data_IF_835814104357
#
_entry.id   IF_835814104357
#
_cell.length_a   1.000
_cell.length_b   1.000
_cell.length_c   1.000
_cell.angle_alpha   90.00
_cell.angle_beta   90.00
_cell.angle_gamma   90.00
#
_symmetry.space_group_name_H-M   'P 1'
#
loop_
_entity.id
_entity.type
_entity.pdbx_description
1 polymer ?
#
# COMPACT_ATOMS: atom_id res chain seq x y z
N UNK A 1 -22.43 73.54 33.29
CA UNK A 1 -21.75 71.61 33.31
C UNK A 1 -23.22 70.90 32.82
N UNK A 2 -23.21 70.53 31.45
CA UNK A 2 -23.40 69.40 31.16
C UNK A 2 -22.71 68.43 30.44
N UNK A 3 -22.60 66.96 31.14
CA UNK A 3 -21.88 65.88 30.55
C UNK A 3 -22.13 65.59 29.71
N UNK A 4 -21.61 64.98 28.52
CA UNK A 4 -21.60 63.96 27.50
C UNK A 4 -21.25 62.61 28.28
N UNK A 5 -22.31 61.76 27.88
CA UNK A 5 -21.95 60.34 27.88
C UNK A 5 -21.35 59.63 26.80
N UNK A 6 -20.12 58.81 26.44
CA UNK A 6 -20.35 58.11 25.14
C UNK A 6 -19.99 56.73 25.85
N UNK A 7 -20.94 55.87 24.91
CA UNK A 7 -21.11 54.42 25.19
C UNK A 7 -20.34 53.75 24.71
N UNK A 8 -19.53 52.83 25.07
CA UNK A 8 -18.67 51.59 24.38
C UNK A 8 -19.59 50.84 23.76
N UNK A 9 -19.23 50.75 22.07
CA UNK A 9 -19.74 49.60 21.49
C UNK A 9 -18.65 48.22 21.76
N UNK A 10 -19.25 47.26 22.28
CA UNK A 10 -18.47 45.97 22.29
C UNK A 10 -18.86 45.32 21.14
N UNK A 11 -17.68 45.25 19.76
CA UNK A 11 -17.15 44.33 18.99
C UNK A 11 -17.50 42.53 19.73
N UNK A 12 -18.38 42.06 19.68
CA UNK A 12 -18.64 40.78 19.37
C UNK A 12 -17.57 39.94 18.62
N UNK A 13 -16.34 39.44 18.63
CA UNK A 13 -15.43 38.57 17.79
C UNK A 13 -16.23 37.48 17.90
N UNK A 14 -17.38 37.19 16.59
CA UNK A 14 -17.72 35.77 16.57
C UNK A 14 -16.34 35.28 15.81
N UNK A 15 -16.34 33.26 16.36
CA UNK A 15 -15.54 32.71 15.74
C UNK A 15 -15.83 31.66 14.77
N UNK A 16 -15.50 32.25 13.06
CA UNK A 16 -16.01 31.39 12.29
C UNK A 16 -15.15 30.38 12.37
N UNK A 17 -15.76 29.48 12.52
CA UNK A 17 -15.98 27.68 12.71
C UNK A 17 -15.87 27.34 11.06
N UNK A 18 -14.81 27.00 10.69
CA UNK A 18 -14.13 26.58 9.46
C UNK A 18 -15.05 25.65 9.10
N UNK A 19 -15.20 25.36 8.11
CA UNK A 19 -16.25 23.99 7.86
C UNK A 19 -15.07 22.84 7.52
N UNK A 20 -15.22 21.60 8.27
CA UNK A 20 -14.54 21.01 7.98
C UNK A 20 -14.46 20.87 6.18
N UNK A 21 -12.81 20.33 5.92
CA UNK A 21 -12.81 19.58 4.47
C UNK A 21 -13.40 18.50 4.64
N UNK A 22 -13.47 18.22 3.24
CA UNK A 22 -14.24 16.44 2.83
C UNK A 22 -12.93 15.99 2.91
N UNK A 23 -12.74 14.66 4.38
CA UNK A 23 -11.86 13.84 4.52
C UNK A 23 -11.14 13.27 2.97
N UNK A 24 -9.86 13.84 2.51
CA UNK A 24 -9.59 12.76 1.22
C UNK A 24 -9.29 11.25 1.89
N UNK A 25 -9.78 10.48 0.86
CA UNK A 25 -9.57 9.14 1.13
C UNK A 25 -8.49 8.43 1.33
N UNK A 26 -7.99 8.47 2.62
CA UNK A 26 -6.18 8.19 2.62
C UNK A 26 -5.43 6.53 2.63
N UNK A 27 -4.65 6.89 2.34
CA UNK A 27 -3.62 5.51 1.87
C UNK A 27 -3.57 5.22 3.41
N UNK A 28 -4.50 3.97 3.63
CA UNK A 28 -4.37 3.40 4.88
C UNK A 28 -3.20 1.97 4.51
N UNK A 29 -2.25 2.10 5.57
CA UNK A 29 -1.53 0.83 5.35
C UNK A 29 -2.18 -0.50 6.62
N UNK A 30 -1.31 -1.68 6.36
CA UNK A 30 -1.90 -2.47 6.96
C UNK A 30 -1.61 -2.66 8.72
N UNK A 31 -1.70 -3.86 8.99
CA UNK A 31 -1.17 -3.66 10.42
C UNK A 31 0.38 -3.89 11.28
N UNK A 32 0.92 -4.16 10.07
CA UNK A 32 2.66 -3.82 10.66
C UNK A 32 3.36 -2.91 9.37
N UNK A 33 4.27 -1.61 9.77
CA UNK A 33 4.98 -1.13 9.03
C UNK A 33 6.39 -0.99 10.14
N UNK A 34 7.71 -1.13 9.93
CA UNK A 34 8.43 -0.59 10.54
C UNK A 34 9.51 0.25 9.79
N UNK A 35 9.68 0.98 10.18
CA UNK A 35 10.39 2.70 9.38
C UNK A 35 11.84 2.66 11.05
N UNK A 36 12.59 3.52 10.79
CA UNK A 36 14.04 3.91 11.49
C UNK A 36 15.18 3.49 11.00
N UNK A 37 16.52 4.56 11.31
CA UNK A 37 17.84 4.58 11.00
C UNK A 37 17.78 3.16 11.21
N UNK A 38 18.91 2.70 10.56
CA UNK A 38 19.85 1.49 10.80
C UNK A 38 21.23 0.79 10.11
N UNK A 39 22.15 0.65 10.58
CA UNK A 39 23.64 0.60 10.32
C UNK A 39 23.73 -1.04 9.55
N UNK A 40 22.97 -2.25 9.16
CA UNK A 40 22.46 -3.06 8.54
C UNK A 40 21.31 -3.08 7.47
N UNK A 41 21.87 -3.90 5.91
CA UNK A 41 21.09 -3.87 5.52
C UNK A 41 20.34 -4.93 5.63
N UNK A 42 18.83 -4.69 4.63
CA UNK A 42 18.15 -6.31 4.47
C UNK A 42 18.70 -6.80 3.24
N UNK A 43 19.11 -7.94 3.14
CA UNK A 43 19.68 -8.84 1.51
C UNK A 43 18.72 -9.74 1.81
N UNK A 44 18.23 -10.19 2.48
CA UNK A 44 16.85 -11.30 2.40
C UNK A 44 16.21 -10.91 2.99
N UNK A 45 14.60 -11.00 2.79
CA UNK A 45 13.38 -11.04 2.90
C UNK A 45 12.67 -11.80 2.84
N UNK A 46 11.83 -13.02 3.45
CA UNK A 46 10.78 -13.76 3.57
C UNK A 46 9.63 -13.74 4.07
N UNK A 47 8.71 -13.62 3.13
CA UNK A 47 7.27 -13.99 4.15
C UNK A 47 6.25 -14.55 3.39
N UNK A 48 5.63 -15.32 4.23
CA UNK A 48 4.28 -16.10 3.46
C UNK A 48 2.71 -15.35 4.23
N UNK A 49 2.37 -15.11 2.88
CA UNK A 49 0.70 -14.62 2.80
C UNK A 49 -0.48 -15.73 2.67
N UNK A 50 -1.02 -15.90 3.21
CA UNK A 50 -2.31 -16.78 3.27
C UNK A 50 -3.48 -15.27 3.30
N UNK A 51 -3.69 -15.24 1.66
CA UNK A 51 -4.63 -13.32 1.38
C UNK A 51 -6.01 -13.69 2.29
N UNK A 52 -7.13 -15.02 2.42
CA UNK A 52 -8.04 -14.35 2.00
C UNK A 52 -8.78 -14.47 0.98
N UNK A 53 -10.63 -15.10 1.17
CA UNK A 53 -11.01 -14.70 -0.55
C UNK A 53 -11.09 -12.86 -0.76
N UNK A 54 -10.82 -13.15 -2.08
CA UNK A 54 -10.84 -11.81 -2.85
C UNK A 54 -12.26 -10.85 -2.81
N UNK A 55 -12.62 -10.18 -2.60
CA UNK A 55 -13.83 -9.55 -2.33
C UNK A 55 -14.20 -9.41 -3.75
N UNK A 56 -15.76 -10.25 -3.40
CA UNK A 56 -16.42 -10.37 -4.58
C UNK A 56 -16.84 -9.00 -6.05
N UNK A 57 -16.65 -8.10 -5.11
CA UNK A 57 -17.02 -6.63 -5.63
C UNK A 57 -16.07 -5.48 -5.41
N UNK A 58 -15.42 -5.21 -6.41
CA UNK A 58 -14.22 -3.95 -6.10
C UNK A 58 -14.71 -2.57 -6.56
N UNK A 59 -14.99 -1.91 -6.37
CA UNK A 59 -15.15 -0.25 -6.47
C UNK A 59 -13.48 0.37 -6.52
N UNK A 60 -12.85 0.08 -7.74
CA UNK A 60 -11.38 0.50 -7.38
C UNK A 60 -10.79 -0.66 -7.38
N UNK A 61 -9.34 -0.55 -7.03
CA UNK A 61 -8.23 -1.57 -7.11
C UNK A 61 -8.01 -2.17 -5.28
N UNK A 62 -7.87 -3.16 -4.96
CA UNK A 62 -7.42 -3.21 -3.71
C UNK A 62 -6.19 -4.61 -3.80
N UNK A 63 -5.78 -3.74 -3.37
CA UNK A 63 -4.12 -4.42 -2.83
C UNK A 63 -3.81 -4.87 -1.52
N UNK A 64 -2.56 -6.35 -1.63
CA UNK A 64 -2.19 -6.84 -0.32
C UNK A 64 -0.76 -6.75 -0.60
N UNK A 65 -0.05 -5.88 -0.22
CA UNK A 65 1.06 -5.45 -1.12
C UNK A 65 2.63 -5.67 0.27
N UNK A 66 2.71 -7.17 0.61
CA UNK A 66 4.16 -6.83 1.06
C UNK A 66 5.34 -6.22 0.54
N UNK A 67 5.98 -4.93 0.78
CA UNK A 67 7.28 -4.82 0.11
C UNK A 67 8.32 -4.16 1.40
N UNK A 68 9.25 -3.47 0.36
CA UNK A 68 10.52 -2.70 1.61
C UNK A 68 11.01 -2.10 0.46
N UNK A 69 11.46 -0.23 1.05
CA UNK A 69 12.54 0.57 0.05
C UNK A 69 13.68 0.00 0.18
N UNK A 70 14.49 -0.40 -1.21
CA UNK A 70 15.72 -1.07 -1.52
C UNK A 70 16.90 0.70 -1.09
N UNK A 71 16.21 1.77 -0.79
CA UNK A 71 16.97 2.90 -0.39
C UNK A 71 17.05 4.35 -1.47
N UNK A 72 16.92 3.50 -2.99
CA UNK A 72 16.55 4.70 -3.93
C UNK A 72 15.49 5.51 -4.02
N UNK A 73 14.82 5.51 -3.33
CA UNK A 73 13.26 5.74 -3.23
C UNK A 73 12.20 4.91 -4.07
N UNK A 74 13.20 3.69 -4.54
CA UNK A 74 12.20 2.82 -5.22
C UNK A 74 11.31 1.59 -4.21
N UNK A 75 10.08 0.92 -4.09
CA UNK A 75 9.53 -0.15 -3.45
C UNK A 75 9.43 -1.48 -4.05
N UNK A 76 10.42 -2.26 -3.71
CA UNK A 76 10.27 -3.22 -4.08
C UNK A 76 9.11 -4.14 -3.26
N UNK A 77 8.07 -4.94 -4.10
CA UNK A 77 6.93 -5.50 -3.28
C UNK A 77 6.34 -6.47 -4.60
N UNK A 78 5.60 -7.27 -3.40
CA UNK A 78 4.44 -8.37 -3.97
C UNK A 78 3.28 -7.80 -4.29
N UNK A 79 2.73 -7.53 -5.33
CA UNK A 79 1.09 -7.00 -5.17
C UNK A 79 -0.05 -8.80 -5.14
N UNK A 80 -0.88 -8.32 -4.65
CA UNK A 80 -1.58 -9.62 -4.66
C UNK A 80 -3.09 -8.46 -4.88
N UNK A 81 -4.02 -8.35 -6.15
CA UNK A 81 -4.90 -7.78 -6.46
C UNK A 81 -5.99 -8.17 -6.70
N UNK A 82 -7.12 -6.92 -6.22
CA UNK A 82 -8.01 -7.46 -6.77
C UNK A 82 -9.20 -6.33 -7.14
N UNK A 83 -9.01 -6.33 -8.39
CA UNK A 83 -9.77 -5.46 -9.43
C UNK A 83 -11.37 -5.40 -9.83
N UNK A 84 -11.91 -4.61 -10.52
CA UNK A 84 -12.99 -4.86 -11.13
C UNK A 84 -13.45 -5.91 -11.96
N UNK A 85 -12.08 -5.97 -12.62
CA UNK A 85 -11.48 -7.25 -13.58
C UNK A 85 -10.66 -7.62 -13.40
N UNK A 86 -10.66 -9.15 -13.12
CA UNK A 86 -9.38 -9.57 -13.16
C UNK A 86 -8.92 -10.35 -14.44
N UNK A 87 -10.05 -10.26 -15.42
CA UNK A 87 -8.83 -11.49 -16.61
C UNK A 87 -7.56 -11.71 -17.18
N UNK A 88 -7.00 -9.89 -16.67
CA UNK A 88 -5.73 -9.74 -17.28
C UNK A 88 -4.92 -10.77 -16.50
N UNK A 89 -4.96 -11.54 -15.50
CA UNK A 89 -4.22 -12.67 -14.68
C UNK A 89 -4.63 -13.97 -14.81
N UNK A 90 -6.02 -14.26 -15.08
CA UNK A 90 -6.55 -15.27 -15.35
C UNK A 90 -7.71 -15.77 -14.04
N UNK A 91 -7.73 -15.03 -13.16
CA UNK A 91 -8.44 -15.40 -11.68
C UNK A 91 -9.90 -14.95 -11.92
N UNK A 92 -10.30 -16.19 -11.23
CA UNK A 92 -12.17 -16.06 -11.03
C UNK A 92 -12.03 -15.48 -9.91
N UNK A 93 -13.59 -15.72 -9.37
CA UNK A 93 -13.90 -14.69 -8.54
C UNK A 93 -13.33 -15.43 -6.86
N UNK A 94 -13.49 -14.49 -5.95
CA UNK A 94 -12.91 -14.93 -5.21
C UNK A 94 -11.40 -15.03 -4.61
N UNK A 95 -10.64 -15.32 -6.19
CA UNK A 95 -8.76 -15.41 -6.16
C UNK A 95 -8.52 -14.31 -6.40
N UNK A 96 -7.19 -13.68 -6.25
CA UNK A 96 -6.32 -12.90 -6.42
C UNK A 96 -5.70 -12.77 -7.63
N UNK A 97 -5.11 -11.75 -8.25
CA UNK A 97 -4.18 -11.51 -9.01
C UNK A 97 -2.70 -11.31 -8.47
N UNK A 98 -1.66 -12.20 -8.59
CA UNK A 98 -0.24 -12.44 -7.81
C UNK A 98 0.33 -11.65 -8.89
N UNK A 99 1.26 -10.76 -8.35
CA UNK A 99 2.96 -10.30 -9.36
C UNK A 99 3.85 -9.93 -8.28
N UNK A 100 5.09 -9.92 -8.80
CA UNK A 100 6.17 -9.45 -8.64
C UNK A 100 6.09 -8.05 -8.91
N UNK A 101 6.35 -6.66 -8.38
CA UNK A 101 6.14 -5.44 -8.97
C UNK A 101 7.20 -4.99 -8.42
N UNK A 102 7.84 -3.43 -9.04
CA UNK A 102 9.00 -2.92 -8.76
C UNK A 102 8.24 -0.89 -8.88
N UNK A 103 7.42 -0.36 -7.60
CA UNK A 103 7.20 1.28 -7.93
C UNK A 103 8.33 1.64 -7.96
N UNK A 104 8.90 2.66 -8.86
CA UNK A 104 9.35 3.61 -9.09
C UNK A 104 9.05 4.90 -9.27
N UNK A 105 9.97 5.83 -9.21
CA UNK A 105 9.47 7.57 -9.95
C UNK A 105 8.54 7.70 -11.55
N UNK A 106 9.18 7.10 -12.11
CA UNK A 106 8.32 6.46 -13.23
C UNK A 106 6.97 5.84 -13.43
N UNK A 107 7.01 5.02 -12.76
CA UNK A 107 5.09 4.00 -12.25
C UNK A 107 5.51 2.95 -11.75
N UNK A 108 4.67 1.80 -12.04
CA UNK A 108 4.87 0.81 -11.61
C UNK A 108 5.43 -0.41 -12.98
N UNK A 109 6.29 -1.26 -12.43
CA UNK A 109 7.09 -1.96 -13.25
C UNK A 109 6.94 -3.66 -12.88
N UNK A 110 5.88 -4.42 -13.33
CA UNK A 110 5.33 -5.79 -12.98
C UNK A 110 6.02 -6.48 -13.87
N UNK A 111 6.20 -8.35 -13.26
CA UNK A 111 6.62 -8.70 -13.70
C UNK A 111 5.33 -9.83 -14.42
N UNK A 112 5.39 -11.42 -14.53
CA UNK A 112 4.60 -12.28 -14.89
C UNK A 112 3.40 -12.27 -13.91
N UNK A 113 1.81 -12.02 -13.66
CA UNK A 113 0.85 -12.21 -13.23
C UNK A 113 0.38 -14.03 -13.17
N UNK A 114 -0.33 -14.29 -12.25
CA UNK A 114 -1.17 -15.38 -12.30
C UNK A 114 -2.11 -15.37 -11.25
N UNK A 115 -3.26 -16.18 -11.33
CA UNK A 115 -4.10 -16.36 -10.08
C UNK A 115 -3.70 -17.28 -9.12
N UNK A 116 -4.30 -16.71 -7.80
CA UNK A 116 -3.99 -16.86 -6.14
C UNK A 116 -5.20 -17.03 -6.15
N UNK A 117 -5.58 -18.68 -4.94
CA UNK A 117 -6.74 -19.09 -3.87
C UNK A 117 -6.32 -18.36 -2.84
N UNK A 118 -7.72 -17.58 -2.29
CA UNK A 118 -7.54 -17.20 -0.80
C UNK A 118 -7.22 -18.29 0.55
N UNK A 119 -6.93 -19.65 -0.37
CA UNK A 119 -6.32 -20.65 0.83
C UNK A 119 -4.64 -20.60 0.75
N UNK A 120 -4.17 -20.44 -0.74
CA UNK A 120 -2.82 -20.59 -1.28
C UNK A 120 -1.75 -20.07 -0.20
N UNK A 121 -0.61 -20.48 0.40
CA UNK A 121 0.42 -20.11 1.21
C UNK A 121 1.18 -19.55 0.01
N UNK A 122 1.12 -17.81 -0.28
CA UNK A 122 1.90 -17.30 -1.18
C UNK A 122 3.31 -16.56 -0.58
N UNK A 123 4.73 -17.61 -0.97
CA UNK A 123 5.69 -17.19 -0.04
C UNK A 123 6.36 -16.35 -1.09
N UNK A 124 6.63 -15.36 -0.71
CA UNK A 124 7.47 -14.32 -1.21
C UNK A 124 8.76 -13.93 -0.40
N UNK A 125 9.50 -13.91 -1.59
CA UNK A 125 10.90 -13.87 -1.13
C UNK A 125 11.69 -12.62 -2.44
N UNK A 126 12.60 -11.49 -1.13
CA UNK A 126 12.92 -10.54 -2.04
C UNK A 126 14.23 -10.88 -1.12
N UNK A 127 15.41 -11.06 -2.58
CA UNK A 127 17.03 -11.14 -2.18
C UNK A 127 17.59 -10.31 -3.30
N UNK A 128 18.70 -9.63 -2.49
CA UNK A 128 20.07 -8.64 -3.13
C UNK A 128 21.14 -9.19 -3.83
N UNK A 129 20.84 -8.57 -4.93
CA UNK A 129 22.03 -9.19 -5.86
C UNK A 129 23.38 -8.82 -4.78
N UNK A 130 24.35 -9.14 -5.51
CA UNK A 130 25.96 -8.64 -4.76
C UNK A 130 26.03 -7.70 -5.52
N UNK A 131 25.51 -7.02 -6.64
CA UNK A 131 25.86 -5.27 -6.81
C UNK A 131 25.00 -4.41 -6.44
N UNK A 132 24.65 -4.87 -5.25
CA UNK A 132 24.38 -4.14 -4.03
C UNK A 132 22.71 -3.01 -4.82
N UNK A 133 21.85 -3.07 -6.07
CA UNK A 133 21.13 -1.89 -6.55
C UNK A 133 20.04 -3.16 -7.07
N UNK A 134 20.47 -4.50 -7.93
CA UNK A 134 19.36 -5.36 -7.98
C UNK A 134 18.66 -6.16 -6.72
N UNK A 135 17.38 -6.62 -6.85
CA UNK A 135 16.58 -7.58 -5.91
C UNK A 135 16.04 -8.55 -6.91
N UNK A 136 16.20 -9.64 -6.80
CA UNK A 136 15.61 -10.92 -7.28
C UNK A 136 14.20 -11.18 -6.24
N UNK A 137 12.81 -11.25 -6.98
CA UNK A 137 11.16 -10.84 -6.25
C UNK A 137 10.94 -12.81 -6.54
N UNK A 138 11.13 -13.48 -6.19
CA UNK A 138 10.26 -15.00 -6.13
C UNK A 138 8.97 -14.97 -5.31
N UNK A 139 8.02 -15.76 -6.47
CA UNK A 139 6.71 -15.48 -5.73
C UNK A 139 6.15 -16.68 -6.13
N UNK A 140 6.24 -17.69 -4.89
CA UNK A 140 5.82 -19.16 -4.89
C UNK A 140 4.27 -19.27 -4.65
N UNK A 141 4.25 -20.41 -4.64
CA UNK A 141 2.96 -21.45 -3.74
C UNK A 141 4.22 -22.29 -2.77
N UNK A 142 3.89 -22.09 -1.51
CA UNK A 142 4.79 -22.44 0.03
C UNK A 142 4.65 -23.76 -0.20
N UNK A 143 3.50 -24.73 -0.34
CA UNK A 143 3.08 -25.98 -0.46
C UNK A 143 3.46 -26.85 -1.82
N UNK A 144 3.61 -26.31 -2.76
CA UNK A 144 3.38 -26.63 -3.90
C UNK A 144 4.57 -26.21 -4.96
N UNK A 145 5.66 -25.06 -4.54
CA UNK A 145 6.85 -24.49 -5.74
C UNK A 145 6.33 -23.67 -6.87
N UNK A 146 4.86 -23.91 -6.98
CA UNK A 146 4.80 -23.10 -8.51
C UNK A 146 4.63 -21.81 -8.36
#
# INVERSE_FOLDING_TARGET
MLASYIFPVLLAAGCVSAAPSPVEKRDAWGGSLSLGPTKSHIVSAVTTLIPGAAPQKQNGMLFLWPGMSNGTCDLVQTTLESWPDNAWCGAKPEEWCVRASLFEGSGQLDGPASAVKGTDKVEIEYTKATDSDTWTQMVTNADTGA
#
